data_IF_607576477332
#
_entry.id   IF_607576477332
#
_cell.length_a   1.000
_cell.length_b   1.000
_cell.length_c   1.000
_cell.angle_alpha   90.00
_cell.angle_beta   90.00
_cell.angle_gamma   90.00
#
_symmetry.space_group_name_H-M   'P 1'
#
loop_
_entity.id
_entity.type
_entity.pdbx_description
1 polymer ?
#
# COMPACT_ATOMS: atom_id res chain seq x y z
N UNK A 1 -20.11 7.25 -13.83
CA UNK A 1 -19.39 6.07 -13.11
C UNK A 1 -19.73 4.91 -13.78
N UNK A 2 -18.87 4.19 -14.17
CA UNK A 2 -18.87 2.65 -14.58
C UNK A 2 -19.34 1.98 -13.94
N UNK A 3 -20.23 0.76 -14.16
CA UNK A 3 -21.07 0.12 -13.43
C UNK A 3 -19.97 -1.30 -12.74
N UNK A 4 -19.38 -1.30 -11.95
CA UNK A 4 -18.92 -2.35 -11.26
C UNK A 4 -19.46 -3.77 -11.64
N UNK A 5 -18.69 -4.45 -12.23
CA UNK A 5 -18.00 -5.75 -13.13
C UNK A 5 -18.78 -6.48 -12.44
N UNK A 6 -19.78 -7.90 -13.12
CA UNK A 6 -20.19 -8.83 -11.91
C UNK A 6 -19.06 -9.81 -11.91
N UNK A 7 -18.05 -9.67 -12.87
CA UNK A 7 -16.56 -10.36 -12.95
C UNK A 7 -16.12 -10.32 -11.69
N UNK A 8 -15.78 -8.97 -11.11
CA UNK A 8 -14.97 -8.41 -10.11
C UNK A 8 -15.75 -9.14 -8.73
N UNK A 9 -17.31 -9.11 -9.08
CA UNK A 9 -18.13 -9.46 -7.97
C UNK A 9 -17.74 -11.25 -7.22
N UNK A 10 -17.97 -11.96 -8.43
CA UNK A 10 -17.52 -13.15 -8.79
C UNK A 10 -16.23 -13.52 -7.99
N UNK A 11 -15.05 -12.64 -8.79
CA UNK A 11 -14.30 -13.10 -8.14
C UNK A 11 -13.50 -12.70 -6.74
N UNK A 12 -14.37 -11.45 -6.00
CA UNK A 12 -14.30 -11.08 -4.55
C UNK A 12 -14.94 -12.07 -4.05
N UNK A 13 -16.19 -12.84 -4.20
CA UNK A 13 -17.16 -14.46 -3.77
C UNK A 13 -15.90 -15.39 -3.98
N UNK A 14 -15.69 -15.66 -4.96
CA UNK A 14 -14.64 -17.03 -5.03
C UNK A 14 -13.47 -16.91 -4.35
N UNK A 15 -12.64 -15.61 -4.29
CA UNK A 15 -11.78 -15.71 -3.33
C UNK A 15 -11.85 -15.81 -1.69
N UNK A 16 -13.18 -14.82 -1.47
CA UNK A 16 -13.68 -15.18 -0.29
C UNK A 16 -13.92 -16.65 0.23
N UNK A 17 -14.65 -17.09 -0.46
CA UNK A 17 -15.35 -18.61 -0.30
C UNK A 17 -13.92 -19.44 -0.08
N UNK A 18 -12.50 -19.17 -0.71
CA UNK A 18 -11.64 -20.24 -0.84
C UNK A 18 -11.16 -20.39 0.63
N UNK A 19 -11.45 -19.08 2.28
CA UNK A 19 -11.22 -19.51 3.22
C UNK A 19 -11.63 -20.12 3.65
N UNK A 20 -12.88 -21.26 3.18
CA UNK A 20 -13.38 -22.39 4.01
C UNK A 20 -12.82 -23.53 3.56
N UNK A 21 -11.91 -23.58 2.73
CA UNK A 21 -11.41 -24.67 1.97
C UNK A 21 -10.16 -25.00 1.96
N UNK A 22 -9.03 -23.84 2.42
CA UNK A 22 -7.73 -23.50 2.58
C UNK A 22 -7.30 -23.19 3.90
N UNK A 23 -6.36 -24.27 4.54
CA UNK A 23 -5.62 -23.24 5.65
C UNK A 23 -4.94 -22.11 5.15
N UNK A 24 -4.90 -21.00 6.49
CA UNK A 24 -4.35 -19.65 6.19
C UNK A 24 -5.13 -18.97 7.56
N UNK A 25 -4.88 -17.14 7.36
CA UNK A 25 -5.61 -16.46 8.12
C UNK A 25 -4.91 -16.43 9.43
N UNK A 26 -4.10 -17.13 9.68
CA UNK A 26 -3.07 -17.38 10.71
C UNK A 26 -2.98 -15.43 11.63
N UNK A 27 -2.68 -14.43 10.93
CA UNK A 27 -2.35 -13.10 11.15
C UNK A 27 -4.02 -12.85 11.43
N UNK A 28 -4.77 -13.28 10.47
CA UNK A 28 -6.13 -12.43 11.13
C UNK A 28 -7.02 -13.38 12.07
N UNK A 29 -6.89 -14.64 12.65
CA UNK A 29 -7.38 -15.25 13.96
C UNK A 29 -6.34 -14.84 14.93
N UNK A 30 -4.93 -14.66 14.96
CA UNK A 30 -4.18 -14.34 16.01
C UNK A 30 -4.26 -12.85 16.19
N UNK A 31 -4.54 -11.66 15.73
CA UNK A 31 -4.16 -10.26 15.62
C UNK A 31 -5.70 -9.92 15.46
N UNK A 32 -6.10 -9.68 14.13
CA UNK A 32 -7.02 -8.78 13.46
C UNK A 32 -8.89 -8.95 13.57
N UNK A 33 -8.87 -10.71 14.41
CA UNK A 33 -10.24 -11.11 14.54
C UNK A 33 -10.59 -11.29 16.00
N UNK A 34 -9.52 -10.84 16.91
CA UNK A 34 -9.70 -10.76 18.22
C UNK A 34 -9.34 -9.38 19.05
N UNK A 35 -9.68 -9.24 20.22
CA UNK A 35 -9.67 -8.03 21.15
C UNK A 35 -8.27 -7.49 21.00
N UNK A 36 -7.93 -6.39 20.95
CA UNK A 36 -6.58 -6.46 20.96
C UNK A 36 -6.07 -6.45 22.63
N UNK A 37 -4.48 -6.84 22.16
CA UNK A 37 -3.98 -7.56 22.72
C UNK A 37 -2.57 -6.69 23.02
N UNK A 38 -1.62 -6.62 24.05
CA UNK A 38 -0.38 -5.94 24.50
C UNK A 38 0.39 -6.88 23.22
N UNK A 39 0.31 -8.02 23.22
CA UNK A 39 0.77 -8.77 21.70
C UNK A 39 1.00 -8.31 20.61
N UNK A 40 -0.05 -7.71 20.05
CA UNK A 40 0.16 -7.00 18.43
C UNK A 40 1.17 -6.02 18.21
N UNK A 41 1.38 -6.38 17.45
CA UNK A 41 2.29 -4.64 16.63
C UNK A 41 1.49 -4.05 15.75
N UNK A 42 0.14 -4.03 15.44
CA UNK A 42 -0.68 -3.06 14.91
C UNK A 42 -1.35 -1.98 16.04
N UNK A 43 -1.50 -0.61 15.09
CA UNK A 43 -2.20 0.30 16.30
C UNK A 43 -3.46 -0.19 16.50
N UNK A 44 -3.90 0.00 17.96
CA UNK A 44 -5.23 -0.75 18.72
C UNK A 44 -6.42 -0.03 18.16
N UNK A 45 -6.52 1.34 17.50
CA UNK A 45 -7.46 1.75 16.57
C UNK A 45 -7.93 0.53 15.39
N UNK A 46 -7.22 -0.29 14.96
CA UNK A 46 -7.20 -1.11 13.77
C UNK A 46 -7.73 -2.36 14.41
N UNK A 47 -7.56 -2.47 15.49
CA UNK A 47 -8.61 -3.78 16.20
C UNK A 47 -9.90 -2.69 16.30
N UNK A 48 -10.37 -1.95 16.73
CA UNK A 48 -11.69 -1.19 17.22
C UNK A 48 -12.25 -1.22 15.77
N UNK A 49 -11.84 -1.09 14.58
CA UNK A 49 -12.37 -1.31 13.24
C UNK A 49 -12.83 -2.45 13.11
N UNK A 50 -11.79 -3.63 13.23
CA UNK A 50 -12.05 -5.21 12.66
C UNK A 50 -12.28 -6.31 13.81
N UNK A 51 -12.67 -5.69 15.65
CA UNK A 51 -13.39 -6.46 16.14
C UNK A 51 -14.95 -6.81 16.26
N UNK A 52 -15.44 -5.98 15.06
CA UNK A 52 -16.69 -6.91 14.91
C UNK A 52 -16.80 -7.97 13.85
N UNK A 53 -16.03 -7.77 13.21
CA UNK A 53 -15.51 -9.09 12.66
C UNK A 53 -15.63 -10.50 13.31
N UNK A 54 -14.86 -10.35 14.32
CA UNK A 54 -14.80 -11.72 15.43
C UNK A 54 -16.08 -11.66 16.26
N UNK A 55 -17.35 -11.41 16.06
CA UNK A 55 -18.27 -11.82 15.90
C UNK A 55 -18.85 -12.87 15.04
N UNK A 56 -18.15 -13.01 14.10
CA UNK A 56 -19.05 -14.16 13.05
C UNK A 56 -18.09 -15.34 13.21
N UNK A 57 -16.87 -15.59 14.21
CA UNK A 57 -16.04 -16.99 14.54
C UNK A 57 -14.98 -16.98 13.49
N UNK A 58 -14.38 -17.56 13.32
CA UNK A 58 -13.37 -18.19 12.42
C UNK A 58 -13.65 -19.64 11.72
N UNK A 59 -13.84 -19.75 10.27
CA UNK A 59 -13.25 -19.07 8.97
C UNK A 59 -13.78 -17.86 8.84
N UNK A 60 -15.68 -17.26 8.93
CA UNK A 60 -16.28 -16.38 8.48
C UNK A 60 -15.17 -15.15 8.70
N UNK A 61 -15.31 -15.01 9.45
CA UNK A 61 -14.71 -13.10 10.19
C UNK A 61 -13.12 -12.81 9.26
N UNK A 62 -12.58 -14.38 8.79
CA UNK A 62 -11.14 -14.26 7.50
C UNK A 62 -11.77 -13.94 6.23
N UNK A 63 -13.08 -15.09 5.66
CA UNK A 63 -13.69 -14.73 4.52
C UNK A 63 -13.73 -13.35 4.97
N UNK A 64 -14.72 -12.54 5.71
CA UNK A 64 -15.08 -10.92 5.69
C UNK A 64 -14.04 -10.31 5.14
N UNK A 65 -12.99 -10.53 5.93
CA UNK A 65 -11.63 -9.72 5.96
C UNK A 65 -11.29 -9.76 4.74
N UNK A 66 -10.92 -10.80 4.28
CA UNK A 66 -10.56 -10.92 2.36
C UNK A 66 -11.70 -10.26 1.86
N UNK A 67 -13.28 -10.45 1.68
CA UNK A 67 -13.66 -9.90 1.11
C UNK A 67 -13.57 -8.39 1.06
N UNK A 68 -13.61 -7.64 2.04
CA UNK A 68 -13.47 -6.08 2.47
C UNK A 68 -11.53 -5.90 1.76
N UNK A 69 -11.28 -6.71 1.76
CA UNK A 69 -9.42 -6.37 1.51
C UNK A 69 -9.97 -5.95 0.17
N UNK A 70 -10.67 -7.19 -0.76
CA UNK A 70 -11.11 -7.26 -2.11
C UNK A 70 -11.32 -5.85 -2.77
N UNK A 71 -12.75 -5.85 -1.70
CA UNK A 71 -13.32 -4.64 -1.93
C UNK A 71 -12.87 -3.22 -2.29
N UNK A 72 -12.11 -3.05 -0.97
CA UNK A 72 -10.93 -1.96 -1.15
C UNK A 72 -9.98 -1.74 -2.00
N UNK A 73 -9.31 -2.86 -2.38
CA UNK A 73 -8.76 -3.02 -3.49
C UNK A 73 -8.67 -2.68 -4.79
N UNK A 74 -10.59 -2.99 -5.30
CA UNK A 74 -11.08 -2.63 -6.25
C UNK A 74 -11.47 -1.30 -6.55
N UNK A 75 -12.30 -0.86 -5.42
CA UNK A 75 -11.98 0.66 -4.96
C UNK A 75 -11.06 1.50 -5.13
N UNK A 76 -10.00 1.37 -4.39
CA UNK A 76 -8.82 2.06 -4.96
C UNK A 76 -8.36 1.89 -6.19
N UNK A 77 -7.85 0.49 -6.77
CA UNK A 77 -7.67 0.94 -8.29
C UNK A 77 -8.46 1.36 -9.29
N UNK A 78 -9.93 1.48 -8.97
CA UNK A 78 -10.84 2.71 -9.89
C UNK A 78 -9.93 3.86 -9.66
N UNK A 79 -10.05 4.02 -8.34
CA UNK A 79 -9.59 5.47 -7.74
C UNK A 79 -8.65 6.38 -8.64
N UNK A 80 -7.06 5.16 -8.72
CA UNK A 80 -5.97 4.84 -9.50
C UNK A 80 -6.08 4.65 -11.01
N UNK A 81 -7.53 4.85 -11.26
CA UNK A 81 -7.16 4.00 -12.31
C UNK A 81 -6.52 2.88 -13.15
N UNK A 82 -6.61 2.53 -12.38
CA UNK A 82 -5.68 1.15 -12.51
C UNK A 82 -6.95 -0.56 -13.06
N UNK A 83 -6.19 -1.42 -13.24
CA UNK A 83 -7.39 -2.74 -13.87
C UNK A 83 -7.23 -3.31 -12.28
N UNK A 84 -8.38 -3.71 -11.79
CA UNK A 84 -8.97 -4.01 -10.62
C UNK A 84 -8.34 -5.29 -10.90
N UNK A 85 -7.91 -6.16 -12.03
CA UNK A 85 -7.42 -7.38 -11.76
C UNK A 85 -5.89 -7.80 -11.76
N UNK A 86 -5.28 -6.55 -11.93
CA UNK A 86 -3.90 -6.55 -11.47
C UNK A 86 -3.88 -6.29 -9.88
N UNK A 87 -4.73 -5.20 -9.47
CA UNK A 87 -5.00 -5.43 -8.24
C UNK A 87 -5.32 -6.34 -6.96
N UNK A 88 -6.37 -7.02 -7.87
CA UNK A 88 -6.25 -8.25 -6.81
C UNK A 88 -5.87 -9.96 -7.27
N UNK A 89 -5.49 -10.09 -8.65
CA UNK A 89 -5.34 -11.21 -9.28
C UNK A 89 -3.31 -11.53 -9.00
N UNK A 90 -2.90 -10.74 -7.97
CA UNK A 90 -1.41 -10.92 -7.78
C UNK A 90 -0.36 -11.84 -6.80
N UNK A 91 0.48 -12.46 -7.21
CA UNK A 91 0.68 -12.52 -6.09
C UNK A 91 1.43 -12.21 -4.77
N UNK A 92 1.49 -10.73 -4.24
CA UNK A 92 1.17 -10.23 -3.14
C UNK A 92 0.04 -10.16 -2.40
N UNK A 93 -1.19 -9.97 -3.37
CA UNK A 93 -2.22 -10.20 -2.69
C UNK A 93 -2.80 -11.41 -2.36
N UNK A 94 -2.21 -12.19 -3.27
CA UNK A 94 -2.56 -13.52 -2.66
C UNK A 94 -2.11 -13.94 -1.56
N UNK A 95 -0.71 -13.75 -1.25
CA UNK A 95 -0.07 -13.64 0.26
C UNK A 95 -1.13 -12.90 1.11
N UNK A 96 -1.59 -11.42 1.06
CA UNK A 96 -2.14 -10.80 2.03
C UNK A 96 -3.54 -11.59 2.50
N UNK A 97 -3.87 -12.25 1.37
CA UNK A 97 -5.32 -12.91 1.79
C UNK A 97 -4.77 -14.49 2.47
N UNK A 98 -3.84 -14.65 1.98
CA UNK A 98 -3.52 -16.07 2.86
C UNK A 98 -2.88 -16.37 4.19
N UNK A 99 -2.62 -15.31 4.90
CA UNK A 99 -1.79 -14.56 5.75
C UNK A 99 -2.87 -14.30 7.03
N UNK A 100 -3.92 -13.56 6.27
CA UNK A 100 -5.28 -12.33 6.58
C UNK A 100 -4.57 -10.87 7.21
N UNK A 101 -3.71 -10.86 6.54
CA UNK A 101 -3.00 -9.25 6.53
C UNK A 101 -3.92 -8.11 6.47
N UNK A 102 -3.64 -6.66 7.20
CA UNK A 102 -4.27 -5.77 6.83
C UNK A 102 -4.39 -4.70 5.95
N UNK A 103 -3.74 -5.11 4.90
CA UNK A 103 -3.60 -3.70 3.69
C UNK A 103 -4.78 -3.38 2.97
N UNK A 104 -5.94 -3.41 3.68
CA UNK A 104 -7.35 -3.25 3.31
C UNK A 104 -6.95 -1.51 4.22
N UNK A 105 -5.82 -1.04 4.72
CA UNK A 105 -6.20 -0.07 5.52
C UNK A 105 -5.38 1.15 4.84
N UNK A 106 -3.82 0.46 4.51
CA UNK A 106 -2.93 1.35 3.67
C UNK A 106 -3.24 1.69 2.32
N UNK A 107 -3.98 0.77 1.90
CA UNK A 107 -4.61 0.71 0.69
C UNK A 107 -5.49 1.70 0.50
N UNK A 108 -6.60 1.78 1.91
CA UNK A 108 -7.80 2.56 1.70
C UNK A 108 -6.89 3.88 1.71
N UNK A 109 -6.06 4.11 2.89
CA UNK A 109 -5.73 5.26 3.03
C UNK A 109 -4.53 6.15 1.86
N UNK A 110 -3.92 5.52 0.91
CA UNK A 110 -3.36 6.30 -0.29
C UNK A 110 -4.30 6.12 -1.11
N UNK A 111 -5.98 5.51 -1.41
CA UNK A 111 -6.99 5.98 -2.09
C UNK A 111 -7.64 7.55 -1.90
N UNK A 112 -7.65 7.49 -0.35
CA UNK A 112 -8.40 8.50 -0.14
C UNK A 112 -8.09 9.95 0.29
N UNK A 113 -6.34 9.26 0.64
CA UNK A 113 -5.49 10.92 0.15
C UNK A 113 -5.25 11.31 -1.15
N UNK A 114 -5.02 10.31 -2.05
CA UNK A 114 -5.10 10.58 -3.36
C UNK A 114 -6.69 11.63 -4.46
N UNK A 115 -7.78 11.20 -3.60
CA UNK A 115 -8.98 11.86 -4.21
C UNK A 115 -8.96 13.35 -3.30
N UNK A 116 -7.95 13.16 -1.98
CA UNK A 116 -8.15 15.09 -1.57
C UNK A 116 -7.25 15.50 -2.41
N UNK A 117 -6.23 14.76 -2.86
CA UNK A 117 -5.34 15.54 -3.61
C UNK A 117 -6.09 16.38 -5.03
N UNK A 118 -6.58 14.60 -5.42
CA UNK A 118 -7.50 15.31 -6.80
C UNK A 118 -9.00 16.63 -6.36
N UNK A 119 -8.67 17.21 -5.04
CA UNK A 119 -10.04 17.76 -5.10
C UNK A 119 -11.62 17.46 -4.90
N UNK A 120 -11.45 15.53 -4.88
CA UNK A 120 -12.93 15.22 -5.08
C UNK A 120 -13.45 14.60 -3.58
N UNK A 121 -12.76 14.73 -2.53
CA UNK A 121 -13.02 14.94 -1.12
C UNK A 121 -12.53 16.48 -0.48
N UNK A 122 -13.41 16.54 0.84
CA UNK A 122 -12.64 17.78 1.58
C UNK A 122 -11.51 17.40 2.14
N UNK A 123 -10.51 18.29 2.58
CA UNK A 123 -9.56 17.88 2.89
C UNK A 123 -8.91 17.67 4.20
N UNK A 124 -9.95 17.68 4.94
CA UNK A 124 -9.96 16.92 6.59
C UNK A 124 -10.31 15.60 6.57
N UNK A 125 -10.61 14.41 5.08
CA UNK A 125 -10.32 13.47 5.39
C UNK A 125 -8.52 13.03 5.06
N UNK A 126 -7.98 14.07 4.80
CA UNK A 126 -6.60 13.79 4.42
C UNK A 126 -5.95 13.26 6.39
N UNK A 127 -6.66 13.77 7.35
CA UNK A 127 -6.66 13.31 8.76
C UNK A 127 -6.61 11.23 8.98
N UNK A 128 -8.36 11.28 7.89
CA UNK A 128 -8.49 9.52 7.91
C UNK A 128 -7.80 8.47 7.28
N UNK A 129 -6.79 9.38 5.82
CA UNK A 129 -6.14 9.03 5.18
C UNK A 129 -4.69 8.74 5.74
N UNK A 130 -4.51 9.64 6.68
CA UNK A 130 -3.24 9.33 7.75
C UNK A 130 -3.54 8.01 8.38
N UNK A 131 -4.38 8.04 8.99
CA UNK A 131 -5.10 7.17 10.43
C UNK A 131 -4.85 5.81 9.24
N UNK A 132 -5.24 5.39 8.31
CA UNK A 132 -5.19 4.25 7.88
C UNK A 132 -3.56 3.84 6.96
N UNK A 133 -2.90 5.11 6.62
CA UNK A 133 -1.27 4.44 6.48
C UNK A 133 -0.73 4.13 7.65
N UNK A 134 -0.85 4.66 9.25
CA UNK A 134 -0.30 4.57 9.62
C UNK A 134 0.16 3.22 10.20
N UNK A 135 -0.69 2.24 10.09
CA UNK A 135 -0.35 0.60 10.40
C UNK A 135 0.71 0.33 9.71
N UNK A 136 0.88 0.30 8.97
CA UNK A 136 1.94 0.14 8.27
C UNK A 136 2.44 1.24 7.48
N UNK A 137 3.42 1.86 8.31
CA UNK A 137 4.29 2.79 7.61
C UNK A 137 5.49 2.92 6.47
N UNK A 138 6.16 1.29 6.71
CA UNK A 138 6.96 1.01 5.75
C UNK A 138 6.42 0.93 4.25
N UNK A 139 5.06 0.88 4.55
CA UNK A 139 4.37 1.05 3.06
C UNK A 139 3.78 2.21 2.51
N UNK A 140 2.86 3.02 3.90
CA UNK A 140 2.71 4.27 3.37
C UNK A 140 3.11 5.69 4.06
N UNK A 141 4.29 5.29 4.57
CA UNK A 141 5.03 6.55 4.52
C UNK A 141 5.54 7.34 4.07
N UNK A 142 6.04 7.14 2.65
CA UNK A 142 6.70 7.87 2.05
C UNK A 142 5.18 8.84 1.30
N UNK A 143 4.19 7.66 1.49
CA UNK A 143 2.84 9.05 0.29
C UNK A 143 2.41 10.00 1.83
N UNK A 144 2.57 9.63 3.24
CA UNK A 144 1.54 10.65 4.09
C UNK A 144 3.05 11.30 3.56
N UNK A 145 4.07 11.65 3.78
CA UNK A 145 5.12 12.78 3.71
C UNK A 145 4.63 13.36 2.19
N UNK A 146 4.23 12.62 0.85
CA UNK A 146 4.29 13.70 -0.35
C UNK A 146 3.19 14.07 -0.08
N UNK A 147 1.57 13.55 0.38
CA UNK A 147 0.40 14.25 0.58
C UNK A 147 0.67 15.21 1.45
N UNK A 148 1.69 15.42 2.38
CA UNK A 148 1.57 16.50 3.83
C UNK A 148 1.97 17.66 2.68
N UNK A 149 3.09 17.16 1.75
CA UNK A 149 3.71 18.17 0.97
C UNK A 149 2.70 18.89 -0.32
N UNK A 150 1.52 17.74 -0.47
CA UNK A 150 0.93 18.22 -1.68
C UNK A 150 -0.34 19.60 -1.08
N UNK A 151 -0.76 19.09 0.14
CA UNK A 151 -1.81 19.77 0.97
C UNK A 151 -1.95 20.46 1.35
N UNK A 152 -0.16 20.90 1.64
CA UNK A 152 0.24 22.42 2.53
C UNK A 152 0.66 23.24 0.47
N UNK A 153 1.18 22.74 -0.06
CA UNK A 153 1.24 23.33 -1.66
C UNK A 153 -0.14 23.62 -2.48
N UNK A 154 -0.78 23.12 -2.29
CA UNK A 154 -2.39 22.64 -3.01
C UNK A 154 -3.63 23.46 -1.80
N UNK A 155 -3.29 23.35 -0.99
CA UNK A 155 -4.45 24.08 0.44
C UNK A 155 -4.38 24.75 1.09
N UNK A 156 -2.89 25.11 1.39
CA UNK A 156 -2.00 26.16 2.47
C UNK A 156 -1.68 25.21 3.63
N UNK A 157 -1.07 26.24 4.33
CA UNK A 157 -0.31 25.51 5.91
C UNK A 157 -1.52 25.85 6.84
N UNK A 158 -3.06 26.62 6.76
CA UNK A 158 -3.91 26.38 7.72
C UNK A 158 -4.47 25.40 7.64
N UNK A 159 -4.48 24.85 6.60
CA UNK A 159 -5.69 23.36 6.55
C UNK A 159 -4.75 22.10 7.06
N UNK A 160 -3.23 22.41 6.64
CA UNK A 160 -1.99 21.35 6.99
C UNK A 160 -2.23 21.38 8.81
N UNK A 161 -2.22 22.80 9.44
CA UNK A 161 -2.41 22.68 10.48
C UNK A 161 -3.47 22.42 10.99
N UNK A 162 -4.78 22.88 10.58
CA UNK A 162 -6.05 21.66 10.98
C UNK A 162 -5.90 20.22 11.07
N UNK A 163 -5.71 18.73 10.07
CA UNK A 163 -5.18 18.10 9.62
C UNK A 163 -4.23 17.64 10.37
N UNK A 164 -3.10 18.06 10.60
CA UNK A 164 -1.78 17.95 11.71
C UNK A 164 -2.86 17.70 13.13
N UNK A 165 -3.74 19.06 13.50
CA UNK A 165 -4.49 18.90 14.71
C UNK A 165 -5.57 18.19 14.68
N UNK A 166 -6.09 17.66 14.09
CA UNK A 166 -7.12 16.38 14.17
C UNK A 166 -6.31 15.37 14.37
N UNK A 167 -5.42 15.32 13.59
CA UNK A 167 -4.84 13.60 13.29
C UNK A 167 -4.25 13.52 14.70
N UNK A 168 -3.50 14.59 15.68
CA UNK A 168 -2.68 14.61 16.55
C UNK A 168 -3.59 14.17 17.91
N UNK A 169 -4.89 14.71 18.14
CA UNK A 169 -6.19 14.93 18.72
C UNK A 169 -6.41 13.26 18.73
N UNK A 170 -7.11 12.49 18.01
CA UNK A 170 -7.02 11.37 17.28
C UNK A 170 -6.08 10.26 17.91
N UNK A 171 -5.08 11.00 17.53
CA UNK A 171 -2.94 9.71 17.97
C UNK A 171 -2.98 9.65 19.42
N UNK A 172 -3.37 11.37 20.31
CA UNK A 172 -3.54 11.62 21.65
C UNK A 172 -4.84 10.51 22.23
N UNK A 173 -5.92 10.92 21.80
CA UNK A 173 -6.97 9.70 22.50
C UNK A 173 -6.83 8.17 21.99
N UNK A 174 -5.93 7.83 21.13
CA UNK A 174 -5.60 6.44 20.98
C UNK A 174 -4.58 6.25 22.49
N UNK A 175 -3.57 6.79 22.01
CA UNK A 175 -2.38 6.37 23.21
C UNK A 175 -2.83 6.28 24.65
N UNK A 176 -4.75 7.25 24.84
CA UNK A 176 -4.94 7.61 26.14
C UNK A 176 -5.75 6.56 26.39
N UNK A 177 -6.12 5.62 25.43
CA UNK A 177 -6.86 4.69 25.69
C UNK A 177 -5.64 3.14 25.54
N UNK A 178 -5.26 3.39 24.79
CA UNK A 178 -3.82 2.25 25.41
C UNK A 178 -2.26 2.96 25.09
N UNK A 179 -2.20 3.48 26.63
CA UNK A 179 -1.15 3.90 26.74
C UNK A 179 0.17 2.96 26.75
N UNK A 180 0.13 1.85 26.92
CA UNK A 180 1.38 0.76 26.79
C UNK A 180 2.26 0.08 24.83
N UNK A 181 1.20 1.07 24.21
CA UNK A 181 1.25 0.66 22.73
C UNK A 181 2.41 1.07 22.10
N UNK A 182 2.88 2.28 22.37
CA UNK A 182 4.11 2.78 21.82
C UNK A 182 5.26 2.25 22.02
N UNK A 183 5.72 1.98 23.68
CA UNK A 183 7.07 1.47 24.34
C UNK A 183 6.88 -0.25 23.69
N UNK A 184 5.99 -0.89 23.37
CA UNK A 184 5.73 -2.29 23.47
C UNK A 184 6.03 -2.61 21.90
N UNK A 185 5.23 -1.67 20.88
CA UNK A 185 5.59 -1.34 19.38
C UNK A 185 6.95 -1.15 19.31
N UNK A 186 8.03 -0.23 19.90
CA UNK A 186 9.07 0.14 19.42
C UNK A 186 10.06 -1.01 20.41
N UNK A 187 9.54 -2.26 21.67
CA UNK A 187 10.71 -2.89 22.23
C UNK A 187 10.45 -3.97 20.69
N UNK A 188 8.82 -4.42 19.96
CA UNK A 188 9.12 -5.58 18.79
C UNK A 188 9.63 -5.21 17.78
N UNK A 189 9.58 -3.90 17.23
CA UNK A 189 10.45 -3.51 16.12
C UNK A 189 11.72 -3.48 16.62
N UNK A 190 12.38 -3.50 17.34
CA UNK A 190 13.49 -4.08 17.62
C UNK A 190 13.99 -5.92 17.71
N UNK A 191 13.16 -6.38 17.75
CA UNK A 191 12.96 -7.88 17.48
C UNK A 191 12.81 -8.30 16.42
N UNK A 192 12.20 -7.41 15.48
CA UNK A 192 11.49 -7.76 13.92
C UNK A 192 12.47 -8.12 13.21
N UNK A 193 13.83 -7.87 13.13
CA UNK A 193 15.05 -7.57 12.71
C UNK A 193 15.67 -9.04 13.06
N UNK A 194 15.42 -10.03 12.11
CA UNK A 194 15.93 -11.65 12.46
C UNK A 194 17.51 -11.33 12.24
N UNK A 195 18.29 -11.78 13.03
CA UNK A 195 19.51 -11.29 13.39
C UNK A 195 19.98 -12.69 12.64
N UNK A 196 19.42 -13.75 12.85
CA UNK A 196 19.55 -14.99 12.70
C UNK A 196 18.90 -16.63 11.23
N UNK A 197 18.08 -15.13 10.70
CA UNK A 197 17.74 -15.45 8.98
C UNK A 197 17.16 -13.71 8.32
N UNK A 198 18.22 -14.09 7.77
CA UNK A 198 18.29 -12.76 6.60
C UNK A 198 17.51 -12.89 5.62
N UNK A 199 17.11 -14.40 5.12
CA UNK A 199 16.78 -14.91 3.82
C UNK A 199 15.29 -15.00 3.53
N UNK A 200 14.86 -15.31 4.75
CA UNK A 200 13.35 -16.06 4.15
C UNK A 200 11.98 -15.31 4.32
N UNK A 201 12.32 -13.95 4.93
CA UNK A 201 11.06 -13.06 4.70
C UNK A 201 11.37 -11.52 4.41
N UNK A 202 12.56 -11.39 4.28
CA UNK A 202 12.84 -9.92 4.37
C UNK A 202 12.91 -9.44 3.09
N UNK A 203 11.85 -8.39 2.01
CA UNK A 203 12.58 -8.44 0.89
C UNK A 203 13.12 -7.09 0.80
N UNK A 204 13.55 -6.14 1.88
CA UNK A 204 14.51 -5.10 1.73
C UNK A 204 15.80 -5.06 1.23
N UNK A 205 15.93 -4.17 0.64
CA UNK A 205 17.51 -3.91 0.25
C UNK A 205 18.17 -2.22 0.69
N UNK A 206 17.46 -1.96 1.99
CA UNK A 206 18.12 -1.31 2.58
C UNK A 206 19.31 -1.65 3.33
N UNK A 207 20.15 -0.70 3.25
CA UNK A 207 20.85 0.83 2.97
C UNK A 207 20.89 1.34 1.37
N UNK A 208 20.46 0.12 0.52
CA UNK A 208 20.87 0.61 -0.93
C UNK A 208 19.54 0.88 -1.30
N UNK A 209 18.47 1.21 -0.89
CA UNK A 209 17.14 1.83 -1.44
C UNK A 209 17.82 3.29 -1.74
N UNK A 210 18.09 3.54 -0.63
CA UNK A 210 18.27 5.11 -0.17
C UNK A 210 18.61 5.76 -1.37
N UNK A 211 19.97 5.14 -1.91
CA UNK A 211 20.49 5.25 -3.40
C UNK A 211 19.26 6.21 -4.45
N UNK A 212 18.14 5.82 -4.33
CA UNK A 212 17.16 5.50 -5.23
C UNK A 212 16.58 6.83 -4.94
N UNK A 213 16.07 7.18 -3.67
CA UNK A 213 15.47 8.44 -2.84
C UNK A 213 15.94 9.80 -3.69
N UNK A 214 16.65 10.12 -4.29
CA UNK A 214 16.74 11.29 -5.28
C UNK A 214 15.57 11.57 -6.69
N UNK A 215 15.16 10.21 -7.22
CA UNK A 215 14.19 10.35 -7.44
C UNK A 215 12.73 10.34 -7.55
N UNK A 216 12.28 10.62 -6.17
CA UNK A 216 11.03 11.09 -5.80
C UNK A 216 10.92 12.58 -5.81
N UNK A 217 12.50 12.75 -6.19
CA UNK A 217 12.51 14.71 -6.37
C UNK A 217 12.43 14.75 -7.57
N UNK A 218 12.29 14.18 -8.67
CA UNK A 218 12.37 14.41 -10.20
C UNK A 218 11.38 15.32 -9.83
N UNK A 219 11.80 16.05 -11.83
CA UNK A 219 11.20 17.35 -11.78
C UNK A 219 9.65 17.23 -11.66
N UNK A 220 8.71 18.67 -11.52
CA UNK A 220 7.30 18.49 -11.67
C UNK A 220 6.69 18.36 -12.55
N UNK A 221 7.22 17.99 -14.00
CA UNK A 221 6.45 17.54 -15.00
C UNK A 221 6.46 16.20 -14.84
N UNK A 222 6.71 15.45 -13.67
CA UNK A 222 6.17 14.24 -13.54
C UNK A 222 4.80 14.45 -12.86
N UNK A 223 4.15 13.71 -13.44
CA UNK A 223 2.58 14.16 -13.29
C UNK A 223 2.27 13.26 -12.05
N UNK A 224 1.24 14.20 -11.18
CA UNK A 224 1.37 13.72 -9.75
C UNK A 224 1.35 11.81 -8.97
N UNK A 225 0.36 11.15 -10.03
CA UNK A 225 0.06 9.67 -10.09
C UNK A 225 1.11 9.17 -9.83
N UNK A 226 2.10 9.32 -11.51
CA UNK A 226 3.43 8.92 -11.59
C UNK A 226 4.18 9.20 -10.18
N UNK A 227 4.76 10.58 -9.55
CA UNK A 227 5.36 10.33 -8.70
C UNK A 227 4.99 9.90 -6.94
N UNK A 228 3.42 9.38 -7.23
CA UNK A 228 2.92 8.62 -5.89
C UNK A 228 3.47 7.23 -6.47
N UNK A 229 3.53 6.68 -7.54
CA UNK A 229 3.76 5.34 -7.60
C UNK A 229 5.17 5.16 -7.19
N UNK A 230 5.84 5.97 -7.60
CA UNK A 230 7.62 5.93 -7.37
C UNK A 230 8.09 6.10 -5.88
N UNK A 231 7.07 7.35 -5.19
CA UNK A 231 7.28 7.17 -3.72
C UNK A 231 6.78 5.94 -2.79
N UNK A 232 5.94 5.35 -3.14
CA UNK A 232 5.13 4.00 -2.83
C UNK A 232 6.43 3.42 -2.59
N UNK A 233 7.12 3.22 -4.38
CA UNK A 233 8.05 1.82 -4.26
C UNK A 233 9.21 2.24 -3.76
N UNK A 234 9.73 3.71 -3.85
CA UNK A 234 10.93 4.47 -2.60
C UNK A 234 10.68 3.55 -1.08
N UNK A 235 9.29 3.47 -0.63
CA UNK A 235 9.23 3.57 0.69
C UNK A 235 9.31 2.16 0.70
N UNK A 236 9.29 0.94 0.09
CA UNK A 236 9.23 -0.15 0.46
C UNK A 236 10.94 -0.72 0.52
N UNK A 237 11.61 0.37 -0.67
CA UNK A 237 13.10 -0.20 -0.93
C UNK A 237 13.93 0.65 0.26
N UNK A 238 13.44 1.83 0.61
CA UNK A 238 13.92 1.89 1.97
C UNK A 238 13.61 2.14 3.72
N UNK A 239 12.44 1.08 3.36
CA UNK A 239 12.52 0.85 4.72
C UNK A 239 13.30 -0.52 4.71
N UNK A 240 14.02 -0.55 6.55
CA UNK A 240 14.24 -1.21 6.77
C UNK A 240 14.36 -2.98 6.99
N UNK A 241 12.60 -3.19 6.62
CA UNK A 241 12.11 -4.37 6.33
C UNK A 241 10.73 -4.36 5.67
N UNK A 242 10.80 -5.27 5.05
CA UNK A 242 9.27 -5.39 4.31
C UNK A 242 9.24 -6.63 3.87
N UNK A 243 7.87 -7.40 3.98
CA UNK A 243 7.58 -8.63 3.18
C UNK A 243 7.01 -8.65 1.90
N UNK A 244 6.94 -9.45 1.05
CA UNK A 244 6.43 -9.50 -0.49
C UNK A 244 5.05 -9.25 -0.83
N UNK A 245 4.12 -9.03 0.50
CA UNK A 245 2.78 -8.80 0.48
C UNK A 245 2.36 -7.54 0.78
N UNK A 246 3.44 -6.97 0.97
CA UNK A 246 3.38 -5.46 1.36
C UNK A 246 3.74 -4.49 -0.16
N UNK A 247 3.78 -5.41 -1.26
CA UNK A 247 3.63 -5.24 -2.76
C UNK A 247 2.09 -4.56 -2.74
N UNK A 248 1.19 -5.09 -2.21
CA UNK A 248 -0.33 -5.34 -3.11
C UNK A 248 -0.67 -3.87 -3.02
N UNK A 249 0.11 -2.76 -2.08
CA UNK A 249 -0.41 -1.42 -1.81
C UNK A 249 0.08 -0.97 -3.50
N UNK A 250 1.11 -0.97 -3.78
CA UNK A 250 2.23 -0.48 -5.09
C UNK A 250 1.07 -1.14 -5.99
N UNK A 251 0.94 -2.26 -6.18
CA UNK A 251 -0.03 -3.43 -7.36
C UNK A 251 -1.34 -2.85 -7.43
N UNK A 252 -2.00 -2.66 -6.39
CA UNK A 252 -3.18 -1.65 -6.49
C UNK A 252 -2.99 -0.16 -7.25
N UNK A 253 -2.17 0.28 -7.04
CA UNK A 253 -1.66 1.65 -7.65
C UNK A 253 -1.06 1.54 -8.97
N UNK A 254 -0.70 0.18 -9.86
CA UNK A 254 -0.19 0.12 -11.10
C UNK A 254 -0.88 -0.03 -12.23
N UNK A 255 -0.96 0.76 -13.22
CA UNK A 255 -1.50 0.72 -14.23
C UNK A 255 -1.06 -0.37 -15.40
N UNK A 256 -0.45 -1.18 -15.46
CA UNK A 256 0.22 -2.20 -16.51
C UNK A 256 -0.10 -3.69 -16.27
N UNK A 257 -0.82 -4.03 -17.09
CA UNK A 257 -0.69 -5.21 -17.25
C UNK A 257 0.98 -6.40 -16.77
N UNK A 258 2.00 -5.56 -17.55
CA UNK A 258 3.21 -5.84 -17.75
C UNK A 258 3.63 -5.76 -16.01
N UNK A 259 2.77 -4.98 -15.02
CA UNK A 259 3.53 -5.03 -13.78
C UNK A 259 2.59 -6.25 -13.12
N UNK A 260 1.97 -6.82 -13.79
CA UNK A 260 1.56 -7.84 -13.14
C UNK A 260 2.36 -9.04 -13.72
N UNK A 261 2.86 -9.06 -14.49
CA UNK A 261 3.45 -10.21 -14.94
C UNK A 261 5.02 -10.20 -14.11
N UNK A 262 5.72 -8.61 -13.64
CA UNK A 262 6.37 -8.92 -13.13
C UNK A 262 6.50 -9.07 -11.39
N UNK A 263 5.51 -8.88 -11.03
CA UNK A 263 5.15 -9.14 -9.85
C UNK A 263 5.35 -10.46 -9.12
N UNK A 264 5.09 -11.71 -10.42
CA UNK A 264 5.33 -13.14 -10.59
C UNK A 264 6.92 -13.46 -10.60
N UNK A 265 7.78 -12.04 -11.37
CA UNK A 265 8.95 -12.97 -11.07
C UNK A 265 10.01 -13.36 -9.81
N UNK A 266 9.85 -12.41 -8.19
CA UNK A 266 10.33 -13.26 -7.18
C UNK A 266 9.29 -14.75 -7.24
N UNK A 267 8.45 -15.45 -7.90
CA UNK A 267 7.96 -16.82 -7.52
C UNK A 267 8.81 -17.35 -8.24
N UNK A 268 9.69 -17.25 -8.47
CA UNK A 268 10.60 -18.09 -9.56
C UNK A 268 11.86 -18.45 -8.48
N UNK A 269 12.44 -17.22 -8.08
CA UNK A 269 13.83 -17.81 -7.13
C UNK A 269 13.02 -18.29 -5.58
N UNK A 270 11.82 -18.03 -5.50
CA UNK A 270 10.98 -18.54 -4.38
C UNK A 270 10.94 -20.16 -4.39
N UNK A 271 10.31 -20.55 -5.50
CA UNK A 271 9.79 -21.85 -5.72
C UNK A 271 10.81 -22.57 -6.22
N UNK A 272 12.41 -22.17 -6.74
CA UNK A 272 13.64 -22.53 -6.84
C UNK A 272 14.50 -23.25 -5.91
N UNK A 273 14.70 -21.76 -4.76
CA UNK A 273 15.55 -21.51 -4.03
C UNK A 273 15.13 -21.67 -2.74
N UNK A 274 13.79 -21.51 -2.45
CA UNK A 274 12.82 -20.98 -1.34
C UNK A 274 13.29 -19.66 -0.46
N UNK A 275 13.74 -18.66 -1.75
CA UNK A 275 14.10 -17.30 -1.56
C UNK A 275 13.37 -16.40 -1.88
N UNK A 276 12.94 -15.75 -0.26
CA UNK A 276 11.32 -14.57 -0.10
C UNK A 276 11.13 -13.64 -0.68
N UNK A 277 13.00 -13.17 -0.15
CA UNK A 277 13.64 -11.89 -0.61
C UNK A 277 13.91 -11.42 -1.65
N UNK A 278 13.37 -11.83 -2.73
CA UNK A 278 13.39 -10.98 -3.87
C UNK A 278 12.53 -10.10 -4.64
N UNK A 279 11.41 -10.05 -3.34
CA UNK A 279 10.35 -9.06 -3.72
C UNK A 279 10.48 -7.88 -3.94
N UNK A 280 11.73 -7.09 -3.60
CA UNK A 280 12.22 -5.75 -4.25
C UNK A 280 12.20 -5.48 -5.59
N UNK A 281 12.38 -7.08 -6.43
CA UNK A 281 12.22 -6.39 -7.60
C UNK A 281 10.86 -5.70 -8.32
N UNK A 282 9.68 -6.14 -7.57
CA UNK A 282 8.67 -5.96 -7.49
C UNK A 282 8.95 -3.99 -7.93
N UNK A 283 8.90 -3.30 -6.80
CA UNK A 283 9.49 -1.78 -6.79
C UNK A 283 10.11 -1.09 -7.34
N UNK A 284 11.54 -2.19 -7.65
CA UNK A 284 12.48 -1.40 -8.69
C UNK A 284 11.68 -1.42 -10.39
N UNK A 285 10.84 -2.58 -10.43
CA UNK A 285 10.46 -2.47 -11.61
C UNK A 285 9.26 -1.17 -12.17
N UNK A 286 8.61 -1.23 -11.08
CA UNK A 286 7.51 0.11 -11.03
C UNK A 286 8.50 1.54 -11.15
N UNK A 287 9.66 1.06 -10.40
CA UNK A 287 10.44 2.65 -10.75
C UNK A 287 10.87 2.56 -12.03
N UNK A 288 11.48 1.90 -12.49
CA UNK A 288 12.12 1.93 -14.08
C UNK A 288 11.19 1.72 -15.03
N UNK A 289 9.55 1.08 -15.28
CA UNK A 289 8.76 0.99 -15.85
C UNK A 289 7.99 2.70 -16.21
N UNK A 290 7.74 3.48 -14.77
CA UNK A 290 7.23 4.78 -14.86
C UNK A 290 8.39 5.94 -14.93
N UNK A 291 10.52 5.24 -15.51
CA UNK A 291 10.55 6.07 -15.82
C UNK A 291 10.98 6.03 -17.16
N UNK A 292 11.06 5.06 -17.93
CA UNK A 292 10.84 4.72 -19.54
C UNK A 292 9.86 5.15 -19.99
N UNK A 293 8.61 4.74 -19.08
CA UNK A 293 7.17 5.40 -19.73
C UNK A 293 6.87 6.56 -20.14
N UNK A 294 7.61 7.61 -19.38
CA UNK A 294 7.77 9.02 -18.66
C UNK A 294 8.90 9.68 -20.04
N UNK A 295 9.55 9.01 -20.25
CA UNK A 295 10.88 9.63 -21.05
C UNK A 295 10.08 9.23 -22.63
N UNK A 296 9.32 8.19 -23.02
CA UNK A 296 8.95 7.66 -23.81
C UNK A 296 7.93 9.42 -24.22
N UNK A 297 6.26 9.58 -23.14
CA UNK A 297 5.48 10.60 -23.45
C UNK A 297 6.06 12.29 -23.68
N UNK A 298 7.58 12.10 -22.69
CA UNK A 298 8.03 13.43 -22.53
C UNK A 298 8.69 14.11 -24.52
N UNK A 299 9.18 12.78 -25.10
CA UNK A 299 9.73 12.36 -26.37
C UNK A 299 8.55 12.97 -27.28
N UNK A 300 8.12 12.16 -27.38
CA UNK A 300 6.29 12.13 -27.75
C UNK A 300 5.67 13.85 -28.13
N UNK A 301 5.89 14.20 -26.80
CA UNK A 301 5.10 15.50 -26.78
C UNK A 301 6.23 16.68 -27.33
N UNK A 302 7.80 16.43 -27.45
CA UNK A 302 8.24 17.50 -27.75
C UNK A 302 9.11 17.39 -29.42
N UNK A 303 9.21 15.95 -30.23
CA UNK A 303 9.24 15.71 -31.30
C UNK A 303 9.06 16.34 -32.76
N UNK A 304 7.42 16.70 -32.25
CA UNK A 304 6.27 16.81 -33.41
C UNK A 304 7.01 18.42 -33.95
N UNK A 305 7.04 19.00 -32.72
CA UNK A 305 7.28 21.11 -33.19
C UNK A 305 8.60 21.10 -33.74
N UNK A 306 9.50 19.93 -33.68
CA UNK A 306 10.80 20.35 -34.51
C UNK A 306 11.11 19.47 -35.90
N UNK A 307 10.13 19.10 -36.30
CA UNK A 307 10.02 18.55 -37.98
C UNK A 307 8.83 19.79 -38.89
N UNK A 308 7.92 20.25 -38.15
CA UNK A 308 7.27 21.31 -39.00
C UNK A 308 7.81 22.41 -38.99
N UNK A 309 9.13 22.66 -38.39
CA UNK A 309 10.13 23.87 -39.30
C UNK A 309 10.90 23.29 -40.56
N UNK A 310 10.87 22.97 -41.56
CA UNK A 310 11.36 22.90 -42.45
C UNK A 310 10.92 24.21 -43.28
N UNK A 311 11.74 24.91 -43.78
CA UNK A 311 11.39 26.20 -44.05
C UNK A 311 11.86 25.76 -46.05
N UNK A 312 10.74 26.27 -46.61
CA UNK A 312 10.61 25.69 -48.01
C UNK A 312 10.95 27.12 -48.60
#
# INVERSE_FOLDING_TARGET
MRSTSPFFIGAVIGLALMAFALPGGEDAAQFYTRPWSAASNTPPWVHLVTAPLGWFGFPAAWALLIALTLLVMGWAARVWGAPWWVAILNPATFWVLWLGQIELFPIAGAALGWLVIQKRLHPLWMTVAYFCLLPKVQVGGGLMLLYTVWLWRDFGWRTLLRVAVLTGVLGVLSLLIWQDWVPLWITRLQRLVPIDDPYTFNSSITPWGLLLVPLALLPVQYGKQRRARIVAALTLLVSPYFAGYHCALLLTMARSPLTWLASALPLLPMLLASNRGTFWLIPVFVIAYELVTWRRDFNARTLPDVLEYSPR
#
